data_IF_146859014863
#
_entry.id   IF_146859014863
#
_cell.length_a   1.000
_cell.length_b   1.000
_cell.length_c   1.000
_cell.angle_alpha   90.00
_cell.angle_beta   90.00
_cell.angle_gamma   90.00
#
_symmetry.space_group_name_H-M   'P 1'
#
loop_
_entity.id
_entity.type
_entity.pdbx_description
1 polymer ?
#
# COMPACT_ATOMS: atom_id res chain seq x y z
N UNK A 1 -29.41 13.38 30.79
CA UNK A 1 -29.57 14.65 30.04
C UNK A 1 -28.85 14.51 28.77
N UNK A 2 -29.39 14.87 27.68
CA UNK A 2 -29.11 14.43 26.44
C UNK A 2 -28.15 14.92 26.12
N UNK A 3 -26.82 14.48 25.09
CA UNK A 3 -25.97 14.53 24.76
C UNK A 3 -25.72 15.96 23.82
N UNK A 4 -24.97 16.59 24.85
CA UNK A 4 -24.28 18.16 24.37
C UNK A 4 -23.12 17.54 23.95
N UNK A 5 -22.77 17.90 22.95
CA UNK A 5 -21.56 17.93 22.50
C UNK A 5 -20.32 18.54 22.75
N UNK A 6 -19.28 18.74 23.14
CA UNK A 6 -18.17 19.86 23.39
C UNK A 6 -17.14 19.48 22.48
N UNK A 7 -16.94 20.95 22.26
CA UNK A 7 -15.62 21.35 20.69
C UNK A 7 -14.29 20.90 21.78
N UNK A 8 -14.12 21.01 23.44
CA UNK A 8 -12.67 21.14 23.38
C UNK A 8 -12.68 19.43 24.58
N UNK A 9 -11.32 19.19 24.62
CA UNK A 9 -11.03 18.08 26.16
C UNK A 9 -10.99 18.68 27.11
N UNK A 10 -11.50 18.08 28.03
CA UNK A 10 -11.69 18.82 29.45
C UNK A 10 -12.97 17.81 30.38
N UNK A 11 -12.91 18.34 31.45
CA UNK A 11 -14.02 17.78 32.44
C UNK A 11 -15.76 18.22 31.91
N UNK A 12 -16.61 17.25 32.37
CA UNK A 12 -17.99 17.76 32.37
C UNK A 12 -18.11 18.73 32.95
N UNK A 13 -19.15 19.84 32.32
CA UNK A 13 -18.90 20.78 33.73
C UNK A 13 -20.64 20.38 34.77
N UNK A 14 -21.16 19.75 33.94
CA UNK A 14 -22.51 19.14 34.93
C UNK A 14 -22.05 18.27 35.69
N UNK A 15 -21.43 17.43 35.51
CA UNK A 15 -21.27 15.95 36.17
C UNK A 15 -19.37 16.23 36.97
N UNK A 16 -18.74 16.77 36.28
CA UNK A 16 -17.20 16.87 36.55
C UNK A 16 -16.30 15.54 36.07
N UNK A 17 -17.13 14.62 35.17
CA UNK A 17 -16.44 13.52 34.76
C UNK A 17 -15.74 13.97 33.26
N UNK A 18 -14.59 13.11 33.08
CA UNK A 18 -13.83 13.27 31.69
C UNK A 18 -14.52 13.06 30.50
N UNK A 19 -14.43 14.37 29.82
CA UNK A 19 -15.50 14.06 28.55
C UNK A 19 -14.51 12.94 27.35
N UNK A 20 -14.97 11.83 27.20
CA UNK A 20 -14.58 10.80 26.39
C UNK A 20 -14.85 11.61 24.55
N UNK A 21 -13.30 11.37 24.24
CA UNK A 21 -13.92 12.11 22.33
C UNK A 21 -14.19 10.45 21.80
N UNK A 22 -15.36 11.23 20.96
CA UNK A 22 -16.26 10.01 20.48
C UNK A 22 -15.82 9.82 19.07
N UNK A 23 -15.80 8.70 18.85
CA UNK A 23 -14.40 7.81 18.34
C UNK A 23 -15.64 8.67 16.17
N UNK A 24 -15.36 9.85 15.77
CA UNK A 24 -16.06 10.25 14.73
C UNK A 24 -15.76 9.38 13.68
N UNK A 25 -17.30 8.34 14.10
CA UNK A 25 -17.95 7.58 12.53
C UNK A 25 -17.80 8.11 11.05
N UNK A 26 -16.75 8.02 10.67
CA UNK A 26 -16.38 8.89 9.39
C UNK A 26 -16.83 8.54 8.97
N UNK A 27 -18.40 9.11 8.23
CA UNK A 27 -19.20 8.67 6.92
C UNK A 27 -18.12 8.61 5.87
N UNK A 28 -17.59 9.39 5.67
CA UNK A 28 -16.48 8.89 4.58
C UNK A 28 -14.87 8.49 4.64
N UNK A 29 -14.77 7.79 3.70
CA UNK A 29 -13.77 6.78 3.17
C UNK A 29 -12.21 7.91 4.10
N UNK A 30 -11.99 7.73 4.77
CA UNK A 30 -10.05 8.38 5.14
C UNK A 30 -9.17 7.47 4.40
N UNK A 31 -7.63 8.25 4.23
CA UNK A 31 -6.63 7.82 3.65
C UNK A 31 -5.67 8.07 4.46
N UNK A 32 -4.84 7.52 5.22
CA UNK A 32 -3.54 7.66 5.78
C UNK A 32 -1.97 7.26 5.48
N UNK A 33 -1.15 7.83 5.42
CA UNK A 33 0.00 6.91 5.10
C UNK A 33 0.86 6.03 6.41
N UNK A 34 1.31 5.13 5.89
CA UNK A 34 1.41 3.73 6.67
C UNK A 34 3.14 4.46 7.35
N UNK A 35 3.38 5.00 7.04
CA UNK A 35 4.70 6.06 7.64
C UNK A 35 4.41 7.04 8.18
N UNK A 36 3.83 8.06 7.90
CA UNK A 36 3.62 9.11 8.26
C UNK A 36 1.98 9.52 9.12
N UNK A 37 1.35 8.46 10.04
CA UNK A 37 0.17 8.68 10.94
C UNK A 37 -0.46 9.47 10.39
N UNK A 38 0.38 11.00 10.79
CA UNK A 38 -0.30 12.27 10.99
C UNK A 38 -0.94 12.81 9.61
N UNK A 39 -0.36 12.56 8.13
CA UNK A 39 -1.13 12.63 7.28
C UNK A 39 -2.45 11.81 7.05
N UNK A 40 -3.20 12.34 7.13
CA UNK A 40 -5.13 12.09 6.24
C UNK A 40 -5.26 13.12 5.41
N UNK A 41 -5.97 12.27 4.37
CA UNK A 41 -6.58 12.83 3.42
C UNK A 41 -8.15 12.13 2.95
N UNK A 42 -9.06 13.04 2.31
CA UNK A 42 -10.19 12.73 2.44
C UNK A 42 -10.27 11.63 1.01
N UNK A 43 -8.95 12.28 -0.26
CA UNK A 43 -8.95 11.61 -1.12
C UNK A 43 -8.09 10.42 -1.34
N UNK A 44 -8.02 9.40 -1.85
CA UNK A 44 -6.62 8.74 -1.86
C UNK A 44 -5.54 9.10 -3.04
N UNK A 45 -4.55 9.00 -3.09
CA UNK A 45 -2.82 10.12 -3.63
C UNK A 45 -1.98 9.45 -2.74
N UNK A 46 -0.86 10.39 -3.24
CA UNK A 46 0.42 9.38 -2.64
C UNK A 46 0.59 10.46 -1.10
N UNK A 47 1.55 9.86 -0.20
CA UNK A 47 1.66 11.35 0.82
C UNK A 47 2.88 12.56 0.49
N UNK A 48 2.37 13.41 0.57
CA UNK A 48 3.46 14.75 0.86
C UNK A 48 5.08 14.88 0.94
N UNK A 49 4.87 13.55 2.44
CA UNK A 49 6.57 13.76 3.07
C UNK A 49 7.14 12.76 2.47
N UNK A 50 6.57 11.21 2.04
CA UNK A 50 7.46 10.36 1.73
C UNK A 50 7.59 9.86 -0.06
N UNK A 51 6.21 10.02 -0.84
CA UNK A 51 5.50 9.80 -1.79
C UNK A 51 5.15 8.18 -1.75
N UNK A 52 4.96 7.69 -0.90
CA UNK A 52 4.26 6.62 -0.79
C UNK A 52 2.37 6.57 -0.97
N UNK A 53 2.12 5.63 -1.69
CA UNK A 53 0.23 5.85 -1.65
C UNK A 53 -0.71 5.23 -0.37
N UNK A 54 -1.44 6.74 -0.14
CA UNK A 54 -2.03 6.30 0.77
C UNK A 54 -3.05 5.28 0.97
N UNK A 55 -2.92 4.61 2.68
CA UNK A 55 -4.15 3.49 2.55
C UNK A 55 -4.91 4.17 3.19
N UNK A 56 -6.10 3.25 2.71
CA UNK A 56 -7.45 4.03 3.81
C UNK A 56 -7.95 3.49 5.27
N UNK A 57 -7.80 4.08 6.01
CA UNK A 57 -7.90 4.02 7.50
C UNK A 57 -8.67 3.02 7.81
N UNK A 58 -10.06 3.07 7.27
CA UNK A 58 -10.83 1.63 7.79
C UNK A 58 -10.77 0.47 6.41
N UNK A 59 -9.81 -0.46 5.95
CA UNK A 59 -9.68 -1.38 5.04
C UNK A 59 -10.87 -1.70 4.64
N UNK A 60 -11.36 -1.72 3.35
CA UNK A 60 -12.21 -2.36 2.48
C UNK A 60 -11.48 -3.83 1.91
N UNK A 61 -12.08 -4.70 2.12
CA UNK A 61 -11.28 -6.18 2.11
C UNK A 61 -10.81 -6.52 0.15
N UNK A 62 -11.63 -5.60 -0.56
CA UNK A 62 -11.06 -5.65 -2.17
C UNK A 62 -10.40 -4.82 -2.25
N UNK A 63 -9.73 -3.82 -2.15
CA UNK A 63 -8.97 -3.18 -2.74
C UNK A 63 -7.65 -3.18 -1.96
N UNK A 64 -7.22 -3.74 -0.58
CA UNK A 64 -6.07 -4.06 -0.76
C UNK A 64 -5.38 -5.28 -0.79
N UNK A 65 -6.04 -6.17 -1.28
CA UNK A 65 -5.92 -7.52 -1.91
C UNK A 65 -5.59 -6.82 -3.94
N UNK A 66 -6.74 -6.03 -4.14
CA UNK A 66 -6.13 -5.69 -5.86
C UNK A 66 -5.07 -4.87 -6.00
N UNK A 67 -4.87 -4.52 -5.02
CA UNK A 67 -3.20 -3.57 -5.09
C UNK A 67 -2.05 -4.49 -5.27
N UNK A 68 -2.05 -5.18 -3.83
CA UNK A 68 -1.33 -6.09 -3.73
C UNK A 68 -1.16 -7.21 -5.57
N UNK A 69 -2.48 -7.93 -6.01
CA UNK A 69 -2.40 -8.40 -6.96
C UNK A 69 -1.77 -7.66 -8.21
N UNK A 70 -1.95 -6.24 -8.44
CA UNK A 70 -1.35 -5.55 -9.52
C UNK A 70 0.16 -5.52 -9.11
N UNK A 71 0.40 -5.24 -8.16
CA UNK A 71 2.39 -5.60 -7.98
C UNK A 71 2.99 -6.42 -8.46
N UNK A 72 1.98 -7.77 -7.74
CA UNK A 72 2.50 -9.08 -8.14
C UNK A 72 2.73 -9.29 -9.88
N UNK A 73 1.35 -8.78 -10.75
CA UNK A 73 1.45 -8.85 -11.76
C UNK A 73 2.88 -7.94 -12.56
N UNK A 74 3.21 -6.89 -11.80
CA UNK A 74 4.32 -6.50 -12.10
C UNK A 74 5.08 -6.78 -12.02
N UNK A 75 5.66 -7.78 -11.13
CA UNK A 75 6.69 -7.87 -10.82
C UNK A 75 6.99 -9.18 -11.11
N UNK A 76 5.94 -10.05 -11.58
CA UNK A 76 6.51 -10.68 -12.64
C UNK A 76 6.99 -10.55 -14.29
N UNK A 77 6.30 -9.55 -14.39
CA UNK A 77 6.70 -9.00 -16.08
C UNK A 77 8.79 -8.62 -15.31
N UNK A 78 8.60 -7.49 -14.60
CA UNK A 78 10.00 -7.21 -14.06
C UNK A 78 10.59 -8.07 -14.24
N UNK A 79 10.60 -9.35 -13.70
CA UNK A 79 11.60 -10.58 -13.02
C UNK A 79 12.05 -11.34 -14.63
N UNK A 80 10.60 -11.37 -15.50
CA UNK A 80 10.91 -11.96 -16.56
C UNK A 80 11.90 -11.51 -17.74
N UNK A 81 11.83 -10.06 -17.12
CA UNK A 81 13.01 -9.65 -18.37
C UNK A 81 14.45 -9.39 -17.55
N UNK A 82 14.03 -9.48 -16.49
CA UNK A 82 15.74 -8.46 -15.86
C UNK A 82 15.71 -9.83 -15.79
N UNK A 83 16.23 -11.05 -15.27
CA UNK A 83 16.68 -12.16 -15.26
C UNK A 83 17.42 -12.42 -16.38
N UNK A 84 17.21 -11.79 -17.62
CA UNK A 84 17.81 -12.58 -18.71
C UNK A 84 19.01 -11.47 -18.93
N UNK A 85 18.31 -10.29 -18.72
CA UNK A 85 19.26 -9.43 -18.93
C UNK A 85 20.91 -9.06 -18.10
N UNK A 86 20.39 -9.83 -16.48
CA UNK A 86 20.94 -9.85 -15.86
C UNK A 86 22.51 -11.26 -15.80
N UNK A 87 21.78 -11.70 -16.49
CA UNK A 87 22.68 -13.58 -17.09
C UNK A 87 22.92 -13.14 -18.23
N UNK A 88 22.65 -12.39 -19.31
CA UNK A 88 23.66 -11.63 -20.71
C UNK A 88 24.63 -10.60 -20.51
N UNK A 89 24.33 -9.76 -18.65
CA UNK A 89 25.49 -9.10 -17.99
C UNK A 89 26.51 -9.52 -17.71
N UNK A 90 26.19 -10.23 -16.68
CA UNK A 90 27.40 -11.02 -15.79
C UNK A 90 27.97 -12.15 -17.11
N UNK A 91 27.33 -12.78 -17.37
CA UNK A 91 27.94 -13.94 -18.62
C UNK A 91 29.43 -12.96 -18.96
N UNK A 92 29.29 -12.04 -19.44
CA UNK A 92 30.11 -11.05 -20.06
C UNK A 92 31.80 -11.27 -19.14
N UNK A 93 31.57 -11.42 -18.24
CA UNK A 93 32.73 -11.37 -17.31
C UNK A 93 33.43 -12.77 -17.28
N UNK A 94 32.69 -13.90 -18.04
CA UNK A 94 33.17 -15.08 -17.43
C UNK A 94 34.30 -15.18 -18.90
N UNK A 95 35.84 -15.35 -19.14
CA UNK A 95 36.36 -16.11 -19.56
C UNK A 95 36.06 -17.12 -21.13
N UNK A 96 35.80 -16.86 -21.89
CA UNK A 96 35.39 -18.31 -22.71
C UNK A 96 33.70 -18.39 -23.09
N UNK A 97 33.52 -17.11 -22.90
CA UNK A 97 32.10 -17.19 -22.60
C UNK A 97 30.95 -17.80 -24.25
N UNK A 98 30.37 -18.83 -23.92
CA UNK A 98 29.69 -19.45 -25.15
C UNK A 98 28.65 -18.63 -25.91
N UNK A 99 27.92 -17.73 -25.03
CA UNK A 99 27.36 -16.80 -25.75
C UNK A 99 27.87 -15.45 -26.25
N UNK A 100 29.20 -15.17 -26.31
CA UNK A 100 29.78 -14.33 -27.24
C UNK A 100 30.20 -14.92 -28.46
N UNK A 101 29.88 -16.39 -28.71
CA UNK A 101 30.38 -16.69 -29.74
C UNK A 101 29.15 -16.90 -30.40
N UNK A 102 28.10 -16.81 -30.00
CA UNK A 102 26.86 -16.62 -30.48
C UNK A 102 26.15 -15.21 -31.26
N UNK A 103 26.80 -14.19 -30.90
CA UNK A 103 26.54 -12.93 -31.24
C UNK A 103 27.53 -12.18 -30.54
N UNK A 104 27.79 -10.96 -31.21
CA UNK A 104 28.53 -9.76 -31.07
C UNK A 104 28.10 -9.27 -29.92
N UNK A 105 29.33 -8.14 -28.97
CA UNK A 105 28.78 -7.81 -27.68
C UNK A 105 27.84 -6.59 -28.07
N UNK A 106 28.23 -6.07 -29.50
CA UNK A 106 27.20 -4.86 -29.70
C UNK A 106 25.74 -5.14 -30.28
N UNK A 107 25.61 -6.49 -30.41
CA UNK A 107 23.93 -7.33 -30.75
C UNK A 107 23.39 -7.58 -29.60
N UNK A 108 24.24 -8.19 -28.44
CA UNK A 108 23.49 -8.28 -27.14
C UNK A 108 22.97 -7.22 -26.22
N UNK A 109 23.83 -6.04 -26.58
CA UNK A 109 23.50 -4.42 -26.06
C UNK A 109 22.33 -4.26 -26.68
N UNK A 110 21.83 -4.54 -27.88
CA UNK A 110 20.78 -4.50 -28.56
C UNK A 110 19.76 -4.77 -27.70
N UNK A 111 19.70 -6.56 -27.36
CA UNK A 111 18.99 -7.32 -26.68
C UNK A 111 18.71 -7.18 -25.72
N UNK A 112 19.66 -6.50 -24.79
CA UNK A 112 19.51 -6.13 -23.57
C UNK A 112 18.70 -4.56 -23.54
N UNK A 113 18.65 -3.44 -24.54
CA UNK A 113 17.86 -2.34 -24.69
C UNK A 113 16.55 -2.42 -24.43
N UNK A 114 15.97 -3.66 -25.78
CA UNK A 114 14.91 -4.14 -25.84
C UNK A 114 14.91 -5.01 -24.53
N UNK A 115 14.97 -5.73 -23.96
CA UNK A 115 14.36 -6.38 -22.61
C UNK A 115 14.34 -5.33 -21.88
N UNK A 116 14.91 -4.04 -21.59
CA UNK A 116 14.55 -3.32 -20.05
C UNK A 116 13.87 -2.36 -20.68
N UNK A 117 13.19 -2.35 -22.07
CA UNK A 117 11.91 -1.43 -22.28
C UNK A 117 10.63 -1.98 -21.52
N UNK A 118 10.29 -2.89 -21.34
CA UNK A 118 8.90 -3.06 -20.45
C UNK A 118 9.50 -3.37 -18.83
N UNK A 119 10.55 -3.58 -18.67
CA UNK A 119 10.46 -3.36 -17.13
C UNK A 119 10.21 -1.58 -16.40
N UNK A 120 11.35 -0.94 -17.51
CA UNK A 120 11.36 0.46 -16.97
C UNK A 120 9.90 1.14 -17.24
N UNK A 121 9.14 1.04 -18.48
CA UNK A 121 8.27 1.96 -19.24
C UNK A 121 6.79 1.22 -18.84
N UNK A 122 6.71 -0.39 -18.16
CA UNK A 122 5.47 -0.65 -18.01
C UNK A 122 5.61 -1.35 -15.92
N UNK A 123 6.54 -1.84 -15.79
CA UNK A 123 6.59 -2.25 -14.58
C UNK A 123 6.52 -1.63 -14.00
N UNK A 124 7.77 -0.59 -14.13
CA UNK A 124 8.38 0.13 -13.17
C UNK A 124 8.16 2.01 -13.19
N UNK A 125 7.07 2.00 -14.29
CA UNK A 125 7.13 3.59 -14.77
C UNK A 125 6.15 4.21 -13.34
N UNK A 126 5.74 3.64 -12.24
CA UNK A 126 5.02 4.20 -11.25
C UNK A 126 6.52 5.10 -10.57
N UNK A 127 7.68 4.42 -10.41
CA UNK A 127 8.55 5.07 -9.86
C UNK A 127 9.11 6.36 -10.59
N UNK A 128 8.74 6.82 -11.97
CA UNK A 128 9.34 7.64 -11.85
C UNK A 128 8.46 8.77 -12.30
N UNK A 129 6.55 8.52 -12.37
CA UNK A 129 5.67 9.35 -12.22
C UNK A 129 5.73 9.80 -10.41
N UNK A 130 6.64 9.07 -9.52
CA UNK A 130 6.45 9.24 -8.55
C UNK A 130 7.47 10.40 -8.16
N UNK A 131 8.73 9.88 -8.56
CA UNK A 131 9.47 11.10 -8.79
C UNK A 131 9.43 12.65 -9.22
N UNK A 132 8.75 11.99 -10.12
CA UNK A 132 8.27 13.67 -11.38
C UNK A 132 7.23 14.38 -9.93
N UNK A 133 6.57 14.01 -9.43
CA UNK A 133 5.52 14.59 -8.56
C UNK A 133 6.01 14.78 -7.40
N UNK A 134 7.50 14.26 -6.93
CA UNK A 134 8.18 14.72 -6.16
C UNK A 134 8.86 15.35 -6.20
N UNK A 135 9.46 15.87 -6.95
CA UNK A 135 10.10 16.63 -7.67
C UNK A 135 9.37 18.43 -7.76
N UNK A 136 8.07 17.69 -9.03
CA UNK A 136 7.25 19.17 -8.90
C UNK A 136 6.85 19.70 -7.66
N UNK A 137 6.21 18.92 -6.48
CA UNK A 137 6.05 19.43 -5.74
C UNK A 137 6.89 20.21 -4.68
N UNK A 138 8.26 19.55 -4.86
CA UNK A 138 9.47 20.19 -4.37
C UNK A 138 9.68 19.36 -2.71
N UNK A 139 8.85 18.06 -2.51
CA UNK A 139 9.10 17.41 -1.69
C UNK A 139 9.60 15.93 -2.34
N UNK A 140 11.17 15.96 -1.86
CA UNK A 140 12.27 15.58 -2.79
C UNK A 140 12.08 13.79 -1.14
N UNK A 141 12.68 12.80 -1.90
CA UNK A 141 11.91 11.31 -1.43
C UNK A 141 12.49 10.55 -2.11
N UNK A 142 12.56 9.46 -1.42
CA UNK A 142 13.19 8.01 -1.65
C UNK A 142 12.91 7.59 -2.90
N UNK A 143 11.91 7.91 -3.66
CA UNK A 143 11.65 7.85 -5.30
C UNK A 143 11.89 8.83 -5.91
N UNK A 144 12.60 10.10 -5.43
CA UNK A 144 13.25 10.77 -6.30
C UNK A 144 14.57 10.44 -6.62
N UNK A 145 15.68 10.29 -5.84
CA UNK A 145 17.00 9.51 -5.95
C UNK A 145 16.45 8.30 -6.78
N UNK A 146 15.51 7.54 -6.76
CA UNK A 146 15.51 6.40 -7.86
C UNK A 146 15.67 6.49 -8.74
N UNK A 147 14.64 7.30 -8.90
CA UNK A 147 14.00 7.80 -10.77
C UNK A 147 14.68 8.83 -11.41
N UNK A 148 15.50 9.53 -10.40
CA UNK A 148 17.13 10.31 -11.19
C UNK A 148 17.80 9.28 -11.29
N UNK A 149 18.64 8.29 -10.48
CA UNK A 149 19.30 7.72 -10.67
C UNK A 149 19.49 6.54 -11.69
N UNK A 150 18.26 5.87 -11.99
CA UNK A 150 17.98 4.74 -12.48
C UNK A 150 17.69 5.75 -14.25
N UNK A 151 17.07 6.43 -14.43
CA UNK A 151 16.67 7.38 -15.07
C UNK A 151 17.80 8.14 -16.69
N UNK A 152 18.62 8.55 -15.36
CA UNK A 152 20.32 9.55 -15.70
C UNK A 152 21.23 7.88 -16.41
N UNK A 153 21.02 7.24 -15.56
CA UNK A 153 21.65 5.18 -16.15
C UNK A 153 21.25 4.75 -17.35
N UNK A 154 19.74 4.63 -17.36
CA UNK A 154 19.03 4.35 -18.83
C UNK A 154 19.05 5.37 -20.01
N UNK A 155 19.20 6.69 -19.49
CA UNK A 155 19.22 8.03 -21.01
C UNK A 155 20.70 7.71 -20.94
N UNK A 156 21.85 7.94 -20.01
CA UNK A 156 22.94 7.21 -20.40
C UNK A 156 23.24 6.74 -21.37
N UNK A 157 22.85 4.89 -21.29
CA UNK A 157 23.15 3.92 -21.71
C UNK A 157 22.34 3.68 -23.28
N UNK A 158 20.57 4.44 -23.06
CA UNK A 158 20.76 4.78 -24.58
C UNK A 158 21.61 5.59 -24.96
N UNK A 159 22.09 6.58 -24.84
CA UNK A 159 23.08 7.65 -25.90
C UNK A 159 23.99 6.99 -26.33
N UNK A 160 24.78 6.10 -25.16
CA UNK A 160 25.60 5.24 -25.49
C UNK A 160 25.68 4.54 -26.73
N UNK A 161 24.17 3.55 -26.76
CA UNK A 161 24.09 2.84 -27.80
C UNK A 161 23.84 3.06 -28.96
N UNK A 162 22.89 4.25 -29.22
CA UNK A 162 22.72 4.80 -30.16
C UNK A 162 24.01 5.71 -30.79
N UNK A 163 25.06 6.37 -29.92
CA UNK A 163 26.11 7.45 -30.51
C UNK A 163 26.99 6.86 -29.92
N UNK A 164 27.87 5.98 -30.08
CA UNK A 164 29.11 5.18 -29.37
C UNK A 164 30.20 6.44 -30.03
N UNK A 165 29.87 7.61 -30.87
CA UNK A 165 31.02 7.92 -31.48
C UNK A 165 31.26 9.08 -30.39
N UNK A 166 30.15 9.78 -29.69
CA UNK A 166 30.26 11.03 -29.19
C UNK A 166 31.26 10.50 -27.59
N UNK A 167 31.45 9.26 -27.44
CA UNK A 167 32.07 8.93 -26.22
C UNK A 167 34.15 8.97 -26.56
N UNK A 168 34.74 9.41 -25.90
CA UNK A 168 35.99 9.18 -26.01
C UNK A 168 36.23 7.48 -26.05
N UNK A 169 37.70 7.13 -26.19
CA UNK A 169 38.26 5.85 -26.30
C UNK A 169 38.72 5.24 -24.59
N UNK A 170 38.52 6.05 -23.56
CA UNK A 170 38.74 5.74 -22.39
C UNK A 170 37.36 5.46 -21.96
N UNK A 171 35.91 5.29 -22.15
CA UNK A 171 34.83 4.84 -22.00
C UNK A 171 34.48 3.31 -22.82
N UNK A 172 35.42 3.36 -24.07
CA UNK A 172 35.64 2.18 -24.70
C UNK A 172 36.11 0.55 -24.55
N UNK A 173 35.36 -0.37 -24.32
CA UNK A 173 35.62 -1.74 -24.10
C UNK A 173 37.12 -2.08 -24.97
N UNK A 174 37.82 -2.94 -25.01
CA UNK A 174 38.62 -3.15 -25.97
C UNK A 174 38.21 -3.77 -27.36
N UNK A 175 36.73 -3.74 -27.30
CA UNK A 175 35.93 -3.80 -28.68
C UNK A 175 35.19 -2.73 -29.30
N UNK A 176 35.57 -1.89 -28.94
CA UNK A 176 34.68 -0.61 -29.04
C UNK A 176 33.68 0.03 -28.42
N UNK A 177 32.93 -1.35 -28.28
CA UNK A 177 31.52 -1.11 -27.51
C UNK A 177 31.36 0.16 -25.86
N UNK A 178 30.88 0.63 -25.49
CA UNK A 178 30.62 1.44 -24.52
C UNK A 178 30.11 0.62 -23.51
N UNK A 179 30.56 0.90 -22.02
CA UNK A 179 29.88 0.09 -21.00
C UNK A 179 28.12 0.51 -21.12
N UNK A 180 27.01 -0.07 -20.78
CA UNK A 180 25.62 0.18 -20.56
C UNK A 180 25.73 0.02 -19.09
N UNK A 181 24.89 0.52 -19.01
CA UNK A 181 23.60 0.37 -17.20
C UNK A 181 22.42 -0.43 -17.41
N UNK A 182 21.94 -1.23 -18.42
CA UNK A 182 20.75 -1.72 -18.48
C UNK A 182 20.47 -2.47 -17.48
N UNK A 183 21.57 -3.55 -16.98
CA UNK A 183 21.09 -4.36 -16.50
C UNK A 183 21.07 -3.27 -14.83
N UNK A 184 21.77 -2.84 -14.68
CA UNK A 184 22.00 -2.37 -13.33
C UNK A 184 20.71 -1.20 -12.77
N UNK A 185 20.22 -0.42 -14.35
CA UNK A 185 18.51 -0.09 -14.05
C UNK A 185 17.63 -0.85 -13.83
N UNK A 186 17.45 -1.88 -14.54
CA UNK A 186 16.51 -2.54 -14.19
C UNK A 186 16.46 -3.71 -13.08
N UNK A 187 17.65 -3.97 -12.89
CA UNK A 187 17.58 -4.85 -11.07
C UNK A 187 17.40 -3.68 -10.56
N UNK A 188 17.83 -2.47 -10.20
CA UNK A 188 17.72 -1.59 -9.05
C UNK A 188 16.05 -1.45 -9.05
N UNK A 189 15.68 -0.98 -10.65
CA UNK A 189 13.96 -1.06 -10.43
C UNK A 189 13.37 -2.14 -9.76
N UNK A 190 13.80 -3.29 -10.43
CA UNK A 190 13.03 -4.60 -9.76
C UNK A 190 13.17 -4.87 -8.71
N UNK A 191 14.25 -4.83 -7.50
CA UNK A 191 14.45 -4.99 -6.42
C UNK A 191 13.58 -3.59 -5.49
N UNK A 192 13.53 -2.37 -5.87
CA UNK A 192 12.57 -1.59 -5.15
C UNK A 192 11.19 -1.67 -5.44
N UNK A 193 10.79 -2.38 -6.76
CA UNK A 193 9.49 -3.24 -7.18
C UNK A 193 9.19 -4.26 -5.80
N UNK A 194 10.11 -5.04 -5.77
CA UNK A 194 9.88 -6.05 -4.68
C UNK A 194 9.83 -5.29 -3.08
N UNK A 195 10.83 -4.69 -3.09
CA UNK A 195 10.80 -3.57 -1.62
C UNK A 195 9.35 -2.89 -1.73
N UNK A 196 8.19 -3.06 -2.46
CA UNK A 196 7.15 -2.15 -2.36
C UNK A 196 6.28 -3.50 -2.38
N UNK A 197 6.49 -4.36 -2.76
CA UNK A 197 5.93 -5.68 -2.47
C UNK A 197 5.91 -6.50 -1.71
N UNK A 198 7.29 -6.57 -0.49
CA UNK A 198 6.98 -6.79 0.79
C UNK A 198 6.18 -5.95 1.29
N UNK A 199 6.23 -4.46 1.63
CA UNK A 199 5.51 -3.59 2.60
C UNK A 199 4.10 -3.80 1.85
N UNK A 200 3.75 -3.90 1.06
CA UNK A 200 2.31 -3.88 0.52
C UNK A 200 1.79 -5.28 1.64
N UNK A 201 2.79 -6.72 1.24
CA UNK A 201 2.21 -8.06 1.94
C UNK A 201 2.24 -7.75 3.69
N UNK A 202 3.11 -7.05 4.07
CA UNK A 202 3.19 -6.77 5.62
C UNK A 202 2.45 -5.75 5.82
N UNK A 203 1.46 -4.99 5.34
CA UNK A 203 0.42 -4.29 5.38
C UNK A 203 -0.58 -4.94 5.87
N UNK A 204 -1.26 -6.08 4.67
CA UNK A 204 -2.37 -6.08 4.54
C UNK A 204 -2.44 -7.54 5.51
N UNK A 205 -1.39 -7.78 6.40
CA UNK A 205 -1.13 -8.99 7.37
C UNK A 205 -1.56 -7.75 8.67
N UNK A 206 -1.29 -6.99 9.01
CA UNK A 206 -1.38 -6.01 10.18
C UNK A 206 -2.70 -5.75 9.92
N UNK A 207 -3.12 -5.24 9.04
CA UNK A 207 -4.84 -4.68 8.78
C UNK A 207 -5.78 -5.86 9.35
N UNK A 208 -5.40 -7.19 8.65
CA UNK A 208 -6.10 -8.43 8.96
C UNK A 208 -6.00 -8.85 10.23
N UNK A 209 -5.14 -8.61 11.23
CA UNK A 209 -5.39 -8.77 12.74
C UNK A 209 -6.36 -7.59 13.06
N UNK A 210 -6.39 -6.21 13.13
CA UNK A 210 -7.76 -5.16 13.64
C UNK A 210 -8.99 -5.51 12.45
N UNK A 211 -9.21 -6.38 11.66
CA UNK A 211 -10.40 -6.62 10.76
C UNK A 211 -10.64 -7.65 11.90
N UNK A 212 -10.29 -8.82 12.29
CA UNK A 212 -10.54 -9.62 13.11
C UNK A 212 -11.14 -9.17 14.25
N UNK A 213 -10.87 -8.26 14.40
CA UNK A 213 -11.60 -7.47 15.93
C UNK A 213 -12.56 -6.62 15.46
N UNK A 214 -12.85 -5.93 14.56
CA UNK A 214 -13.75 -5.21 14.25
C UNK A 214 -14.63 -5.95 14.02
N UNK A 215 -14.10 -7.72 12.69
CA UNK A 215 -15.36 -8.44 12.40
C UNK A 215 -16.37 -8.94 14.07
N UNK A 216 -15.59 -8.85 15.20
CA UNK A 216 -16.59 -9.32 16.50
C UNK A 216 -17.53 -8.17 16.71
N UNK A 217 -17.59 -7.08 16.01
CA UNK A 217 -18.90 -5.82 16.48
C UNK A 217 -20.04 -6.68 15.21
N UNK A 218 -21.56 -6.46 15.64
CA UNK A 218 -22.19 -7.00 15.00
C UNK A 218 -22.55 -6.22 13.97
N UNK A 219 -23.28 -6.34 12.68
CA UNK A 219 -23.22 -5.17 11.39
C UNK A 219 -24.64 -5.06 11.60
N UNK A 220 -25.65 -6.06 12.00
CA UNK A 220 -27.01 -6.11 11.57
C UNK A 220 -27.88 -5.89 13.82
N UNK A 221 -28.90 -5.71 13.74
CA UNK A 221 -29.81 -5.93 14.94
C UNK A 221 -31.20 -6.00 14.59
N UNK A 222 -31.65 -6.67 15.45
CA UNK A 222 -33.55 -6.87 15.75
C UNK A 222 -34.18 -5.91 16.15
N UNK A 223 -34.22 -4.73 15.57
CA UNK A 223 -35.92 -3.58 16.20
C UNK A 223 -37.02 -4.07 16.24
N UNK A 224 -37.81 -3.88 17.49
CA UNK A 224 -38.93 -4.38 17.15
C UNK A 224 -39.76 -3.20 17.43
N UNK A 225 -40.65 -2.97 16.25
CA UNK A 225 -41.77 -1.84 15.74
C UNK A 225 -42.81 -2.45 15.80
N UNK A 226 -43.67 -2.22 16.48
CA UNK A 226 -45.46 -2.09 16.55
C UNK A 226 -45.43 -3.68 17.28
N UNK A 227 -44.37 -4.52 17.98
CA UNK A 227 -44.65 -5.98 18.32
C UNK A 227 -44.29 -6.63 16.91
N UNK A 228 -43.71 -6.10 15.84
CA UNK A 228 -42.86 -6.79 14.94
C UNK A 228 -41.19 -6.66 14.86
N UNK A 229 -40.60 -7.97 15.02
CA UNK A 229 -39.40 -7.84 14.61
C UNK A 229 -39.40 -7.42 13.56
N UNK A 230 -38.04 -6.63 13.34
CA UNK A 230 -37.24 -6.48 11.85
C UNK A 230 -36.19 -6.32 11.82
N UNK A 231 -35.07 -7.43 11.20
CA UNK A 231 -33.78 -7.08 10.94
C UNK A 231 -33.78 -5.76 10.02
N UNK A 232 -32.34 -5.00 10.96
CA UNK A 232 -31.93 -3.64 10.78
C UNK A 232 -30.44 -3.86 10.43
N UNK A 233 -29.76 -2.81 9.49
CA UNK A 233 -28.26 -2.44 9.41
C UNK A 233 -28.16 -1.62 10.83
N UNK A 234 -27.26 -2.00 11.84
CA UNK A 234 -26.68 -1.30 12.84
C UNK A 234 -26.53 0.50 12.80
N UNK A 235 -26.13 0.77 10.90
CA UNK A 235 -26.84 2.45 11.30
C UNK A 235 -27.56 3.03 11.62
N UNK A 236 -28.49 2.22 11.20
CA UNK A 236 -30.17 2.61 11.22
C UNK A 236 -30.54 2.29 12.35
N UNK A 237 -29.96 2.50 13.61
CA UNK A 237 -30.37 2.46 15.11
C UNK A 237 -30.37 3.65 15.59
N UNK A 238 -31.41 3.86 16.21
CA UNK A 238 -31.96 5.34 16.67
C UNK A 238 -31.97 5.24 18.07
N UNK A 239 -31.29 6.48 18.77
CA UNK A 239 -31.69 6.27 20.30
C UNK A 239 -33.24 6.27 20.38
N UNK A 240 -33.55 5.44 21.68
CA UNK A 240 -34.77 5.09 22.14
C UNK A 240 -35.52 3.81 21.68
N UNK A 241 -34.48 3.22 20.04
CA UNK A 241 -35.14 2.06 19.57
C UNK A 241 -35.09 0.69 20.60
N UNK A 242 -36.17 -0.12 20.64
CA UNK A 242 -36.30 -1.30 21.31
C UNK A 242 -35.90 -2.55 20.30
N UNK A 243 -34.60 -2.78 21.07
CA UNK A 243 -33.95 -3.87 19.81
C UNK A 243 -33.91 -5.74 20.89
N UNK A 244 -34.22 -6.16 20.08
CA UNK A 244 -34.05 -7.63 20.54
C UNK A 244 -32.84 -8.57 20.64
N UNK A 245 -32.21 -9.13 21.48
CA UNK A 245 -30.82 -9.48 21.54
C UNK A 245 -31.20 -10.87 21.65
N UNK A 246 -31.06 -12.29 20.94
CA UNK A 246 -31.59 -13.54 21.42
C UNK A 246 -30.31 -14.56 22.18
N UNK A 247 -30.30 -15.10 22.96
CA UNK A 247 -29.61 -16.15 23.45
C UNK A 247 -28.32 -16.57 22.12
N UNK A 248 -26.96 -16.22 22.73
CA UNK A 248 -25.76 -16.36 21.44
C UNK A 248 -25.85 -15.17 20.45
N UNK A 249 -26.88 -14.11 20.33
CA UNK A 249 -26.04 -13.25 19.52
C UNK A 249 -25.16 -11.84 20.03
N UNK A 250 -24.90 -11.03 19.54
CA UNK A 250 -23.92 -10.58 20.05
C UNK A 250 -24.50 -8.75 20.39
N UNK A 251 -24.55 -8.15 21.12
CA UNK A 251 -25.22 -6.76 21.85
C UNK A 251 -24.56 -5.88 20.86
N UNK A 252 -25.77 -5.31 20.44
CA UNK A 252 -25.43 -3.98 19.11
C UNK A 252 -24.77 -3.27 19.06
N UNK A 253 -25.55 -2.60 20.44
CA UNK A 253 -25.16 -1.17 20.75
C UNK A 253 -24.88 -1.12 22.07
N UNK A 254 -24.44 0.46 22.90
CA UNK A 254 -24.92 0.81 24.14
C UNK A 254 -26.41 0.77 25.06
N UNK A 255 -26.57 0.44 25.54
CA UNK A 255 -28.21 0.15 25.96
C UNK A 255 -28.74 0.17 27.39
N UNK A 256 -29.79 0.41 27.62
CA UNK A 256 -30.36 -0.17 29.09
C UNK A 256 -31.81 -1.56 28.77
N UNK A 257 -31.15 -2.70 29.21
CA UNK A 257 -32.28 -4.06 29.66
C UNK A 257 -33.41 -3.67 30.07
N UNK A 258 -34.40 -3.70 29.33
CA UNK A 258 -36.01 -3.15 29.52
C UNK A 258 -36.62 -4.18 30.35
N UNK A 259 -36.49 -5.62 29.26
CA UNK A 259 -37.03 -6.57 29.85
C UNK A 259 -36.27 -7.88 29.70
N UNK A 260 -36.29 -8.93 30.58
CA UNK A 260 -35.40 -10.05 30.26
C UNK A 260 -34.15 -10.23 31.45
N UNK A 261 -33.83 -11.71 31.38
CA UNK A 261 -32.38 -11.97 32.31
C UNK A 261 -31.32 -12.55 31.04
N UNK A 262 -29.80 -12.32 31.68
CA UNK A 262 -28.81 -12.90 30.72
C UNK A 262 -27.56 -12.66 31.48
N UNK A 263 -27.01 -14.03 31.26
CA UNK A 263 -25.77 -13.66 31.36
C UNK A 263 -24.52 -12.87 30.04
N UNK A 264 -23.78 -12.47 29.98
CA UNK A 264 -23.01 -11.88 29.26
C UNK A 264 -21.48 -12.00 29.26
N UNK A 265 -21.10 -12.44 28.28
CA UNK A 265 -19.45 -12.86 27.96
C UNK A 265 -18.88 -11.49 27.58
N UNK A 266 -18.53 -11.11 28.17
CA UNK A 266 -17.17 -10.35 28.37
C UNK A 266 -15.30 -10.29 28.32
N UNK A 267 -15.47 -11.10 28.42
CA UNK A 267 -13.93 -12.21 28.44
C UNK A 267 -13.10 -11.30 27.47
N UNK A 268 -13.62 -11.18 26.66
CA UNK A 268 -12.90 -10.36 24.97
C UNK A 268 -12.24 -8.34 26.02
N UNK A 269 -13.30 -8.17 26.70
CA UNK A 269 -12.68 -6.55 27.40
C UNK A 269 -12.42 -6.57 28.34
N UNK A 270 -13.52 -7.44 29.47
CA UNK A 270 -12.49 -7.72 31.35
C UNK A 270 -11.13 -8.53 31.55
N UNK A 271 -11.07 -9.56 30.21
CA UNK A 271 -10.11 -10.81 30.46
C UNK A 271 -10.49 -11.44 31.62
N UNK A 272 -12.01 -11.65 31.99
CA UNK A 272 -12.54 -12.62 33.24
C UNK A 272 -13.01 -13.65 32.19
N UNK A 273 -13.05 -15.29 32.54
CA UNK A 273 -13.43 -16.03 31.63
C UNK A 273 -14.77 -16.50 31.67
N UNK A 274 -15.42 -16.09 32.99
CA UNK A 274 -16.92 -16.26 33.10
C UNK A 274 -17.60 -15.24 33.28
N UNK A 275 -19.00 -15.14 32.41
CA UNK A 275 -20.39 -14.32 32.22
C UNK A 275 -20.39 -13.95 33.45
#
# INVERSE_FOLDING_TARGET
EGAKEYEKAGDCPVCGMDLVQQPIVATRQQFTCPMHPEVISDDPGSCPICGMDLVPLIPKDDQEDSAYHKLWAKMKIALIFTIPIFIISMSGMIPNNPLLEILDRSQWNWFEFALSLPVVFYACWMFFQRAWRSIVSWNLNMFTLIGIGAGVAFLFSVVALFFPSIFPAEFKSHDGAVHLYFEATTVILTLVLLGQLLEARAHSRTSGAIKALLQLAPTQATRIINGEEKVISIHDIKVDDLLRVKPGEKIPVDGIITEGESSIDEAMISGEPIP
#
